data_IF_099573879351
#
_entry.id   IF_099573879351
#
_cell.length_a   1.000
_cell.length_b   1.000
_cell.length_c   1.000
_cell.angle_alpha   90.00
_cell.angle_beta   90.00
_cell.angle_gamma   90.00
#
_symmetry.space_group_name_H-M   'P 1'
#
loop_
_entity.id
_entity.type
_entity.pdbx_description
1 polymer ?
#
# COMPACT_ATOMS: atom_id res chain seq x y z
N UNK A 1 -36.49 1.54 9.14
CA UNK A 1 -35.24 2.23 8.08
C UNK A 1 -35.57 2.96 6.85
N UNK A 2 -35.35 4.58 7.23
CA UNK A 2 -35.78 5.00 6.43
C UNK A 2 -34.87 5.13 5.30
N UNK A 3 -35.82 4.67 3.74
CA UNK A 3 -34.89 5.30 2.79
C UNK A 3 -35.02 6.63 2.57
N UNK A 4 -35.04 7.33 2.98
CA UNK A 4 -34.87 8.98 2.95
C UNK A 4 -33.56 9.23 2.78
N UNK A 5 -32.79 8.52 3.07
CA UNK A 5 -31.21 9.02 2.83
C UNK A 5 -30.11 8.90 1.38
N UNK A 6 -30.47 7.74 0.44
CA UNK A 6 -30.59 7.29 -0.71
C UNK A 6 -30.02 8.56 -1.62
N UNK A 7 -30.11 9.74 -1.55
CA UNK A 7 -30.11 11.08 -2.01
C UNK A 7 -29.28 11.83 -1.23
N UNK A 8 -28.65 11.40 -0.37
CA UNK A 8 -27.16 12.32 0.30
C UNK A 8 -25.90 11.30 -0.51
N UNK A 9 -24.65 12.36 -0.82
CA UNK A 9 -24.06 11.85 -1.71
C UNK A 9 -22.92 11.20 -0.53
N UNK A 10 -22.86 9.85 -0.84
CA UNK A 10 -21.96 8.76 0.03
C UNK A 10 -20.31 9.31 -0.02
N UNK A 11 -19.68 10.18 0.47
CA UNK A 11 -18.50 10.64 0.18
C UNK A 11 -17.31 9.67 0.46
N UNK A 12 -17.49 8.69 1.51
CA UNK A 12 -17.00 7.44 1.48
C UNK A 12 -16.84 6.59 0.75
N UNK A 13 -18.03 6.16 -0.12
CA UNK A 13 -17.90 5.13 -1.10
C UNK A 13 -17.00 5.75 -2.41
N UNK A 14 -16.85 7.01 -2.52
CA UNK A 14 -15.76 7.09 -3.66
C UNK A 14 -14.22 7.37 -3.16
N UNK A 15 -14.30 7.39 -1.66
CA UNK A 15 -12.69 7.14 -1.50
C UNK A 15 -12.21 5.97 -1.63
N UNK A 16 -13.70 4.58 -1.21
CA UNK A 16 -13.19 3.55 -1.35
C UNK A 16 -13.17 3.09 -2.28
N UNK A 17 -13.35 3.75 -3.98
CA UNK A 17 -13.70 2.67 -5.37
C UNK A 17 -12.11 3.63 -5.31
N UNK A 18 -11.73 4.71 -5.00
CA UNK A 18 -10.58 4.95 -5.43
C UNK A 18 -9.41 4.27 -4.92
N UNK A 19 -9.52 3.94 -3.63
CA UNK A 19 -8.29 3.16 -2.63
C UNK A 19 -8.17 1.51 -3.62
N UNK A 20 -9.43 1.18 -4.04
CA UNK A 20 -9.05 -0.06 -4.90
C UNK A 20 -8.68 -0.18 -5.80
N UNK A 21 -8.97 1.11 -6.23
CA UNK A 21 -8.37 1.43 -8.13
C UNK A 21 -7.11 1.35 -7.60
N UNK A 22 -6.30 2.41 -6.81
CA UNK A 22 -4.85 2.29 -6.70
C UNK A 22 -4.37 1.28 -6.22
N UNK A 23 -4.64 0.22 -5.14
CA UNK A 23 -4.36 -1.17 -4.98
C UNK A 23 -4.52 -1.73 -6.00
N UNK A 24 -5.23 -1.96 -6.78
CA UNK A 24 -4.93 -2.34 -8.01
C UNK A 24 -4.31 -2.49 -9.37
N UNK A 25 -3.70 -0.99 -9.36
CA UNK A 25 -2.37 -0.47 -9.76
C UNK A 25 -1.28 -1.26 -9.33
N UNK A 26 -1.12 -0.84 -7.76
CA UNK A 26 0.02 -1.35 -7.33
C UNK A 26 -0.03 -3.17 -7.60
N UNK A 27 -0.86 -3.88 -7.08
CA UNK A 27 -0.87 -5.57 -7.96
C UNK A 27 -0.39 -5.75 -8.62
N UNK A 28 -1.07 -5.01 -10.06
CA UNK A 28 -0.47 -5.16 -11.54
C UNK A 28 1.08 -5.04 -11.67
N UNK A 29 1.55 -3.67 -11.21
CA UNK A 29 3.45 -4.04 -10.71
C UNK A 29 3.70 -4.79 -10.49
N UNK A 30 3.71 -5.33 -9.28
CA UNK A 30 3.78 -6.89 -8.70
C UNK A 30 3.91 -7.83 -9.49
N UNK A 31 2.41 -7.72 -10.08
CA UNK A 31 2.18 -9.20 -10.71
C UNK A 31 3.44 -9.07 -11.89
N UNK A 32 3.86 -7.94 -12.82
CA UNK A 32 4.39 -8.01 -14.33
C UNK A 32 5.90 -8.36 -13.36
N UNK A 33 6.36 -8.25 -12.27
CA UNK A 33 7.61 -8.39 -11.89
C UNK A 33 7.90 -9.66 -11.65
N UNK A 34 5.96 -10.52 -11.12
CA UNK A 34 6.65 -11.62 -10.59
C UNK A 34 6.46 -12.59 -12.08
N UNK A 35 5.60 -12.48 -12.86
CA UNK A 35 5.25 -13.31 -14.37
C UNK A 35 6.80 -12.96 -15.15
N UNK A 36 7.45 -11.62 -15.04
CA UNK A 36 8.73 -11.95 -15.80
C UNK A 36 9.72 -12.78 -14.78
N UNK A 37 9.78 -12.52 -13.95
CA UNK A 37 10.86 -13.38 -13.11
C UNK A 37 10.52 -15.10 -13.09
N UNK A 38 9.43 -15.27 -13.41
CA UNK A 38 9.03 -16.82 -13.21
C UNK A 38 9.23 -17.27 -14.83
N UNK A 39 8.41 -16.52 -15.65
CA UNK A 39 9.23 -16.92 -16.92
C UNK A 39 10.84 -16.47 -17.88
N UNK A 40 12.17 -15.93 -16.81
CA UNK A 40 12.95 -15.98 -16.23
C UNK A 40 13.36 -14.95 -18.02
N UNK A 41 12.48 -14.10 -18.16
CA UNK A 41 12.79 -12.85 -19.47
C UNK A 41 13.83 -12.06 -19.42
N UNK A 42 14.94 -12.18 -20.35
CA UNK A 42 16.39 -11.41 -19.92
C UNK A 42 16.27 -9.73 -20.38
N UNK A 43 14.88 -9.28 -20.50
CA UNK A 43 14.28 -8.31 -20.93
C UNK A 43 13.99 -7.52 -19.35
N UNK A 44 13.58 -8.30 -18.35
CA UNK A 44 13.13 -8.32 -17.45
C UNK A 44 13.67 -7.23 -16.28
N UNK A 45 15.00 -6.76 -16.68
CA UNK A 45 16.19 -5.78 -15.49
C UNK A 45 15.77 -4.64 -15.77
N UNK A 46 15.16 -4.06 -16.83
CA UNK A 46 14.87 -2.78 -17.74
C UNK A 46 13.53 -2.10 -17.32
N UNK A 47 12.47 -3.59 -16.94
CA UNK A 47 11.20 -3.08 -16.79
C UNK A 47 10.66 -3.12 -15.33
N UNK A 48 11.17 -3.74 -14.44
CA UNK A 48 11.37 -4.17 -13.40
C UNK A 48 11.35 -3.72 -12.22
N UNK A 49 12.45 -2.94 -11.91
CA UNK A 49 12.37 -1.14 -11.48
C UNK A 49 11.57 0.06 -11.54
N UNK A 50 11.06 -0.29 -13.06
CA UNK A 50 9.85 0.86 -12.82
C UNK A 50 8.36 0.29 -12.82
N UNK A 51 8.44 -1.23 -12.50
CA UNK A 51 7.30 -2.11 -12.12
C UNK A 51 7.58 -1.52 -10.09
N UNK A 52 8.47 -1.76 -9.77
CA UNK A 52 8.63 -1.90 -8.46
C UNK A 52 8.43 0.00 -7.89
N UNK A 53 8.78 0.79 -8.62
CA UNK A 53 8.36 2.10 -8.17
C UNK A 53 6.90 2.64 -8.83
N UNK A 54 6.54 2.25 -9.46
CA UNK A 54 4.89 2.17 -9.72
C UNK A 54 4.16 1.63 -8.54
N UNK A 55 4.83 0.32 -8.29
CA UNK A 55 4.20 -0.37 -6.69
C UNK A 55 3.95 0.65 -5.77
N UNK A 56 5.27 1.36 -5.35
CA UNK A 56 5.26 2.42 -4.22
C UNK A 56 4.23 3.28 -4.61
N UNK A 57 4.70 3.99 -5.74
CA UNK A 57 3.56 5.28 -5.89
C UNK A 57 2.10 4.89 -5.52
N UNK A 58 1.54 3.98 -6.15
CA UNK A 58 0.43 3.29 -6.16
C UNK A 58 -0.14 2.97 -4.79
N UNK A 59 0.89 2.24 -3.98
CA UNK A 59 0.43 2.38 -2.58
C UNK A 59 0.32 3.68 -1.68
N UNK A 60 0.98 4.35 -1.74
CA UNK A 60 1.35 5.75 -0.86
C UNK A 60 -0.16 6.69 -1.92
N UNK A 61 -0.23 6.23 -2.97
CA UNK A 61 -1.86 6.99 -3.19
C UNK A 61 -2.71 6.44 -2.68
N UNK A 62 -2.98 4.90 -2.50
CA UNK A 62 -3.79 3.70 -1.87
C UNK A 62 -3.83 4.65 -0.49
N UNK A 63 -3.16 4.71 0.57
CA UNK A 63 -2.98 5.54 2.11
C UNK A 63 -3.39 6.37 2.07
N UNK A 64 -3.43 7.58 1.13
CA UNK A 64 -4.17 8.34 1.34
C UNK A 64 -5.75 8.52 1.52
N UNK A 65 -6.30 7.83 0.47
CA UNK A 65 -7.77 7.50 0.66
C UNK A 65 -8.59 7.04 2.32
N UNK A 66 -7.96 6.09 3.09
CA UNK A 66 -8.16 5.69 4.32
C UNK A 66 -8.12 7.00 5.45
N UNK A 67 -7.16 7.95 5.28
CA UNK A 67 -7.03 8.90 5.91
C UNK A 67 -8.21 9.60 5.83
N UNK A 68 -8.51 10.11 4.46
CA UNK A 68 -9.54 11.02 4.29
C UNK A 68 -11.17 10.51 4.29
N UNK A 69 -11.60 8.92 4.83
CA UNK A 69 -12.95 8.87 4.62
C UNK A 69 -13.06 8.11 6.21
N UNK A 70 -11.40 8.24 6.79
CA UNK A 70 -11.92 8.10 8.46
C UNK A 70 -13.03 9.14 9.20
N UNK A 71 -12.92 9.73 8.38
CA UNK A 71 -13.76 11.27 9.32
C UNK A 71 -13.14 12.12 10.13
N UNK A 72 -12.93 11.36 10.84
CA UNK A 72 -12.27 12.33 12.28
C UNK A 72 -11.07 11.85 12.65
N UNK A 73 -10.02 12.30 11.55
CA UNK A 73 -8.50 11.81 11.38
C UNK A 73 -7.89 11.94 12.70
N UNK A 74 -8.32 12.99 13.58
CA UNK A 74 -7.74 12.69 14.84
C UNK A 74 -7.49 11.96 16.34
N UNK A 75 -8.83 11.06 15.72
CA UNK A 75 -9.20 9.75 16.24
C UNK A 75 -8.38 8.56 15.84
N UNK A 76 -7.97 8.59 14.72
CA UNK A 76 -7.22 7.13 13.65
C UNK A 76 -6.44 6.49 14.55
N UNK A 77 -5.81 7.17 16.14
CA UNK A 77 -4.87 6.11 16.82
C UNK A 77 -6.03 4.92 17.12
N UNK A 78 -7.63 4.90 17.17
CA UNK A 78 -8.48 3.98 17.69
C UNK A 78 -8.71 3.08 16.86
N UNK A 79 -8.13 2.70 15.49
CA UNK A 79 -7.89 1.69 14.39
C UNK A 79 -7.00 0.90 15.15
N UNK A 80 -5.95 1.67 15.97
CA UNK A 80 -4.65 0.34 16.38
C UNK A 80 -5.70 -0.49 17.39
N UNK A 81 -5.17 -2.14 17.62
CA UNK A 81 -5.68 -2.99 18.94
C UNK A 81 -4.97 -1.95 19.93
N UNK A 82 -5.76 -2.05 21.59
CA UNK A 82 -5.97 -1.74 22.25
C UNK A 82 -6.97 -2.29 22.97
N UNK A 83 -6.74 -2.30 23.93
CA UNK A 83 -7.45 -3.33 24.68
C UNK A 83 -8.12 -1.92 26.04
N UNK A 84 -9.52 -2.28 26.07
CA UNK A 84 -10.67 -1.86 26.75
C UNK A 84 -10.39 -1.58 28.52
N UNK A 85 -11.42 -0.99 28.93
CA UNK A 85 -10.99 -1.17 30.46
C UNK A 85 -10.94 -2.34 31.50
N UNK A 86 -11.68 -3.19 30.54
CA UNK A 86 -12.03 -4.81 31.56
C UNK A 86 -10.73 -5.52 30.98
N UNK A 87 -9.83 -5.26 29.83
CA UNK A 87 -8.78 -5.70 29.02
C UNK A 87 -9.07 -7.17 28.25
N UNK A 88 -10.18 -6.61 27.68
CA UNK A 88 -10.96 -6.84 26.64
C UNK A 88 -10.46 -6.36 25.29
N UNK A 89 -10.25 -7.26 24.16
CA UNK A 89 -9.95 -6.68 22.85
C UNK A 89 -10.45 -6.88 21.63
N UNK A 90 -11.79 -5.80 21.77
CA UNK A 90 -13.29 -5.98 21.42
C UNK A 90 -12.92 -5.45 19.97
N UNK A 91 -11.68 -4.68 19.43
CA UNK A 91 -11.05 -4.34 18.28
C UNK A 91 -10.96 -5.38 17.29
N UNK A 92 -10.49 -6.29 17.26
CA UNK A 92 -10.57 -7.61 16.64
C UNK A 92 -11.17 -7.96 15.70
N UNK A 93 -12.46 -7.98 16.33
CA UNK A 93 -13.86 -8.09 15.53
C UNK A 93 -14.18 -6.63 14.47
N UNK A 94 -13.22 -5.73 14.32
CA UNK A 94 -13.88 -4.72 13.40
C UNK A 94 -13.05 -5.28 12.25
N UNK A 95 -13.72 -4.82 11.31
CA UNK A 95 -13.12 -4.92 9.46
C UNK A 95 -12.24 -4.36 9.25
N UNK A 96 -12.57 -2.75 9.84
CA UNK A 96 -11.32 -1.74 9.95
C UNK A 96 -10.16 -2.00 10.64
N UNK A 97 -9.91 -2.63 11.64
CA UNK A 97 -8.77 -3.22 12.04
C UNK A 97 -7.97 -4.31 11.12
N UNK A 98 -9.16 -4.78 10.42
CA UNK A 98 -8.02 -5.91 9.65
C UNK A 98 -7.92 -4.97 8.05
N UNK A 99 -8.14 -3.91 7.84
CA UNK A 99 -7.31 -3.39 6.63
C UNK A 99 -6.08 -2.54 6.86
N UNK A 100 -6.49 -2.24 8.02
CA UNK A 100 -5.29 -0.89 9.00
C UNK A 100 -4.08 -2.25 8.31
N UNK A 101 -3.78 -3.58 9.22
CA UNK A 101 -3.52 -4.40 9.05
C UNK A 101 -2.92 -5.12 8.19
N UNK A 102 -3.77 -4.92 7.11
CA UNK A 102 -3.46 -5.24 5.37
C UNK A 102 -2.89 -4.29 4.84
N UNK A 103 -3.28 -3.18 4.73
CA UNK A 103 -2.69 -2.09 3.97
C UNK A 103 -1.09 -1.58 4.94
N UNK A 104 -1.11 -1.87 6.15
CA UNK A 104 0.47 -1.95 6.53
C UNK A 104 1.36 -2.91 5.95
N UNK A 105 0.76 -4.31 5.91
CA UNK A 105 1.35 -5.12 5.31
C UNK A 105 2.09 -5.59 4.39
N UNK A 106 0.76 -4.45 3.38
CA UNK A 106 1.35 -4.72 1.59
C UNK A 106 2.29 -3.52 1.85
N UNK A 107 2.26 -2.22 2.22
CA UNK A 107 2.82 -1.27 2.53
C UNK A 107 4.47 -1.27 2.60
N UNK A 108 4.40 -2.58 3.96
CA UNK A 108 5.88 -2.70 4.15
C UNK A 108 6.57 -3.49 3.61
N UNK A 109 5.77 -4.96 2.82
CA UNK A 109 6.73 -5.30 1.93
C UNK A 109 6.60 -4.95 0.13
N UNK A 110 5.91 -4.16 -0.09
CA UNK A 110 5.99 -3.50 -1.16
C UNK A 110 7.51 -2.50 -1.22
N UNK A 111 7.92 -2.20 0.03
CA UNK A 111 8.98 -1.40 0.47
C UNK A 111 10.00 -2.18 0.37
N UNK A 112 10.07 -3.47 1.18
CA UNK A 112 11.29 -3.89 1.39
C UNK A 112 11.78 -4.38 -0.48
N UNK A 113 10.68 -5.29 -1.08
CA UNK A 113 10.71 -5.72 -2.10
C UNK A 113 11.55 -4.18 -2.92
N UNK A 114 11.52 -3.10 -3.36
CA UNK A 114 11.88 -1.61 -3.65
C UNK A 114 12.93 -1.76 -2.84
N UNK A 115 13.46 -1.41 -1.82
CA UNK A 115 14.43 -1.82 -1.27
C UNK A 115 15.77 -2.81 -1.97
N UNK A 116 15.44 -4.22 -1.61
CA UNK A 116 16.33 -5.15 -2.01
C UNK A 116 16.43 -5.34 -3.38
N UNK A 117 15.63 -4.37 -4.34
CA UNK A 117 15.86 -3.82 -5.47
C UNK A 117 16.78 -3.09 -6.02
N UNK A 118 17.30 -1.83 -5.57
CA UNK A 118 17.53 -1.28 -5.04
C UNK A 118 19.34 -1.42 -4.92
N UNK A 119 19.50 -2.53 -3.89
CA UNK A 119 21.05 -2.42 -3.45
C UNK A 119 22.13 -2.99 -4.25
N UNK A 120 21.47 -3.30 -5.61
CA UNK A 120 22.45 -3.76 -6.51
C UNK A 120 23.04 -2.39 -7.74
N UNK A 121 21.90 -1.54 -7.58
CA UNK A 121 22.00 -0.22 -8.27
C UNK A 121 23.08 0.82 -7.16
N UNK A 122 22.55 0.66 -6.21
CA UNK A 122 23.68 1.48 -4.96
C UNK A 122 24.90 1.06 -4.96
N UNK A 123 24.80 -0.04 -5.24
CA UNK A 123 26.57 -0.71 -5.19
C UNK A 123 27.45 -0.13 -6.67
N UNK A 124 26.51 -0.06 -7.47
CA UNK A 124 27.15 0.12 -8.91
C UNK A 124 27.25 1.91 -8.68
N UNK A 125 26.64 2.78 -7.95
CA UNK A 125 26.82 4.12 -7.78
C UNK A 125 27.83 4.10 -7.36
N UNK A 126 28.25 3.63 -6.17
CA UNK A 126 29.29 3.39 -5.37
C UNK A 126 30.57 3.35 -5.92
N UNK A 127 30.62 2.07 -6.89
CA UNK A 127 31.95 1.73 -7.50
C UNK A 127 32.24 3.03 -8.50
N UNK A 128 31.18 3.46 -9.20
CA UNK A 128 31.31 4.55 -9.91
C UNK A 128 31.97 5.72 -9.72
N UNK A 129 31.76 6.27 -7.85
CA UNK A 129 31.83 7.42 -7.39
C UNK A 129 33.50 7.02 -7.26
N UNK A 130 33.51 6.07 -6.67
CA UNK A 130 35.45 5.68 -6.43
C UNK A 130 35.78 5.52 -7.45
N UNK A 131 35.83 5.46 -8.55
CA UNK A 131 36.41 5.69 -9.76
C UNK A 131 36.43 6.99 -10.17
N UNK A 132 35.66 7.88 -9.89
CA UNK A 132 35.82 9.10 -9.90
C UNK A 132 37.21 9.80 -8.91
N UNK A 133 37.21 9.44 -7.71
CA UNK A 133 37.81 10.23 -6.83
C UNK A 133 39.42 9.32 -6.78
#
# INVERSE_FOLDING_TARGET
MCIRDSNNPVGWGWAIVNFVFWVGIGHAGTLISAILFLFRQKWRTGVNRFAEAMTIFAVICAGVFPGIHVGRVWLAYWLFPYPNQMQMWPNFRSPLLWDVFAVSTYFTVSLLFWYVGLIPDLASLRDLSLIHI
#
